data_IF_116312880867
#
_entry.id   IF_116312880867
#
_cell.length_a   1.000
_cell.length_b   1.000
_cell.length_c   1.000
_cell.angle_alpha   90.00
_cell.angle_beta   90.00
_cell.angle_gamma   90.00
#
_symmetry.space_group_name_H-M   'P 1'
#
loop_
_entity.id
_entity.type
_entity.pdbx_description
1 polymer ?
#
# COMPACT_ATOMS: atom_id res chain seq x y z
N UNK A 1 -0.75 8.86 -11.81
CA UNK A 1 -0.59 9.54 -10.80
C UNK A 1 -0.36 8.39 -9.52
N UNK A 2 1.03 8.88 -8.84
CA UNK A 2 1.21 8.25 -7.50
C UNK A 2 1.97 9.18 -6.33
N UNK A 3 1.70 8.94 -5.23
CA UNK A 3 2.37 9.66 -3.74
C UNK A 3 3.64 8.85 -3.73
N UNK A 4 4.85 9.72 -4.32
CA UNK A 4 5.87 9.38 -3.79
C UNK A 4 6.45 8.97 -1.96
N UNK A 5 7.00 8.04 -1.32
CA UNK A 5 7.21 7.58 -0.32
C UNK A 5 7.04 8.67 0.79
N UNK A 6 7.59 10.12 0.76
CA UNK A 6 8.20 10.83 1.59
C UNK A 6 7.04 11.53 1.88
N UNK A 7 5.78 11.17 0.68
CA UNK A 7 4.61 12.15 0.82
C UNK A 7 3.39 11.53 1.45
N UNK A 8 3.58 9.75 1.66
CA UNK A 8 2.69 9.59 2.12
C UNK A 8 1.76 9.83 3.71
N UNK A 9 3.35 10.31 4.74
CA UNK A 9 2.27 10.75 6.02
C UNK A 9 1.76 11.62 5.89
N UNK A 10 1.72 12.98 4.55
CA UNK A 10 0.92 13.85 4.79
C UNK A 10 -0.14 13.12 3.89
N UNK A 11 -0.42 12.29 3.39
CA UNK A 11 -1.53 12.56 2.00
C UNK A 11 -2.37 11.04 2.65
N UNK A 12 -2.47 10.07 3.54
CA UNK A 12 -2.29 9.23 4.24
C UNK A 12 -3.88 9.15 4.49
N UNK A 13 -3.99 10.53 5.51
CA UNK A 13 -5.63 10.94 6.17
C UNK A 13 -6.67 10.76 4.81
N UNK A 14 -6.17 10.61 3.57
CA UNK A 14 -7.02 10.62 2.57
C UNK A 14 -7.31 8.93 1.74
N UNK A 15 -6.92 8.12 2.71
CA UNK A 15 -6.49 6.46 2.04
C UNK A 15 -7.75 6.18 3.00
N UNK A 16 -8.64 5.54 2.77
CA UNK A 16 -9.88 4.72 3.40
C UNK A 16 -9.64 3.48 3.47
N UNK A 17 -9.72 2.28 4.21
CA UNK A 17 -10.18 1.40 4.30
C UNK A 17 -10.97 0.81 3.58
N UNK A 18 -10.34 -0.77 3.16
CA UNK A 18 -11.16 -1.33 1.65
C UNK A 18 -9.70 -0.50 0.42
N UNK A 19 -9.64 0.79 0.48
CA UNK A 19 -9.08 1.08 -0.74
C UNK A 19 -7.78 -0.05 -1.49
N UNK A 20 -7.47 -0.22 -2.30
CA UNK A 20 -6.20 -0.97 -2.88
C UNK A 20 -5.26 0.25 -2.87
N UNK A 21 -3.96 -1.00 -2.41
CA UNK A 21 -2.76 -0.01 -2.50
C UNK A 21 -1.65 -0.73 -3.38
N UNK A 22 -0.92 0.13 -4.49
CA UNK A 22 0.08 -0.38 -5.31
C UNK A 22 1.19 -0.25 -4.61
N UNK A 23 2.01 -0.90 -4.39
CA UNK A 23 3.72 -0.33 -4.26
C UNK A 23 4.17 0.07 -5.52
N UNK A 24 4.41 1.21 -5.52
CA UNK A 24 5.58 1.89 -7.03
C UNK A 24 6.87 0.84 -7.11
N UNK A 25 7.50 0.85 -8.03
CA UNK A 25 8.72 -0.24 -8.08
C UNK A 25 9.72 1.01 -8.31
N UNK A 26 10.90 0.72 -8.11
CA UNK A 26 12.40 1.51 -8.57
C UNK A 26 12.89 0.55 -9.77
N UNK A 27 12.29 -0.86 -10.01
CA UNK A 27 13.07 -1.71 -10.88
C UNK A 27 12.97 -1.61 -12.41
N UNK A 28 13.78 -1.36 -12.84
CA UNK A 28 13.64 -1.22 -14.70
C UNK A 28 12.99 -2.00 -15.01
N UNK A 29 11.34 -1.50 -15.82
CA UNK A 29 10.79 -2.34 -16.65
C UNK A 29 9.48 -2.61 -15.81
N UNK A 30 9.51 -2.14 -14.29
CA UNK A 30 8.18 -2.91 -13.51
C UNK A 30 7.46 -1.93 -12.82
N UNK A 31 6.81 -1.42 -12.98
CA UNK A 31 5.75 -0.11 -12.65
C UNK A 31 5.39 -0.25 -10.96
N UNK A 32 4.69 -2.25 -10.52
CA UNK A 32 4.82 -1.98 -9.19
C UNK A 32 4.92 -3.50 -8.36
N UNK A 33 5.39 -3.24 -7.42
CA UNK A 33 6.28 -4.11 -7.06
C UNK A 33 5.49 -5.16 -5.71
N UNK A 34 4.69 -4.73 -5.62
CA UNK A 34 3.59 -5.41 -4.75
C UNK A 34 2.11 -4.90 -4.14
N UNK A 35 1.31 -5.10 -3.76
CA UNK A 35 -0.28 -4.63 -4.02
C UNK A 35 -0.65 -4.81 -2.17
N UNK A 36 -1.71 -4.47 -1.93
CA UNK A 36 -2.14 -5.09 -1.05
C UNK A 36 -3.82 -4.14 -0.35
N UNK A 37 -4.96 -4.28 0.47
CA UNK A 37 -5.42 -3.50 0.90
C UNK A 37 -5.13 -2.92 2.06
N UNK A 38 -5.36 -1.26 2.26
CA UNK A 38 -5.69 -0.22 3.20
C UNK A 38 -6.53 -0.54 4.60
N UNK A 39 -5.74 -0.56 5.26
CA UNK A 39 -6.58 -1.11 7.10
C UNK A 39 -6.07 0.01 8.05
N UNK A 40 -7.34 0.40 8.39
CA UNK A 40 -6.46 1.36 9.73
C UNK A 40 -6.58 0.40 10.77
N UNK A 41 -5.69 0.46 11.60
CA UNK A 41 -5.55 0.27 13.04
C UNK A 41 -5.33 1.03 14.13
N UNK A 42 -5.98 0.99 15.19
CA UNK A 42 -5.37 2.42 16.08
C UNK A 42 -5.13 3.43 15.65
N UNK A 43 -5.75 3.96 14.31
CA UNK A 43 -5.69 5.22 14.19
C UNK A 43 -4.42 5.08 12.69
N UNK A 44 -3.52 4.03 12.43
CA UNK A 44 -2.34 4.13 11.97
C UNK A 44 -3.04 2.72 10.82
N UNK A 45 -2.60 3.41 9.77
CA UNK A 45 -2.75 2.74 8.37
C UNK A 45 -1.81 1.72 7.99
N UNK A 46 -2.36 0.65 7.55
CA UNK A 46 -1.12 -0.76 7.41
C UNK A 46 -2.09 -1.23 6.10
N UNK A 47 -1.02 -1.92 6.05
CA UNK A 47 -1.60 -2.87 4.72
C UNK A 47 -1.80 -4.46 5.33
N UNK A 48 -3.17 -4.53 4.92
CA UNK A 48 -3.57 -6.03 4.93
C UNK A 48 -3.05 -6.93 3.13
N UNK A 49 -1.80 -8.03 3.54
CA UNK A 49 -1.33 -8.49 2.22
C UNK A 49 -0.83 -9.66 2.29
N UNK A 50 -0.97 -10.33 1.08
CA UNK A 50 0.24 -11.92 1.57
C UNK A 50 1.52 -11.68 0.97
N UNK A 51 2.27 -11.70 2.20
CA UNK A 51 3.31 -11.03 1.99
C UNK A 51 4.77 -11.96 1.51
N UNK A 52 4.37 -13.27 1.38
CA UNK A 52 5.54 -14.38 0.30
C UNK A 52 4.51 -14.98 -0.18
N UNK A 53 4.93 -15.96 -0.90
CA UNK A 53 4.46 -17.09 -1.46
C UNK A 53 4.53 -18.14 -0.27
N UNK A 54 3.30 -19.18 -0.65
CA UNK A 54 3.41 -20.31 0.73
C UNK A 54 3.14 -19.94 1.84
N UNK A 55 2.68 -18.15 2.31
CA UNK A 55 2.36 -17.64 3.81
C UNK A 55 0.90 -17.53 3.71
N UNK A 56 0.51 -17.39 4.19
CA UNK A 56 -1.09 -16.87 5.02
C UNK A 56 -0.68 -14.74 4.59
N UNK A 57 -2.12 -14.51 4.50
CA UNK A 57 -2.64 -12.81 4.65
C UNK A 57 -2.51 -12.95 5.80
N UNK A 58 -1.78 -11.55 5.79
CA UNK A 58 -1.56 -10.52 7.19
C UNK A 58 -1.27 -9.21 7.34
N UNK A 59 -1.75 -8.63 8.36
CA UNK A 59 -1.63 -7.26 8.26
C UNK A 59 -0.43 -7.00 8.65
N UNK A 60 0.15 -5.94 8.09
CA UNK A 60 1.53 -5.02 8.35
C UNK A 60 1.86 -4.98 9.57
N UNK A 61 2.57 -5.03 10.48
CA UNK A 61 3.28 -5.02 11.77
C UNK A 61 3.72 -2.85 11.79
N UNK A 62 4.34 -2.73 10.69
CA UNK A 62 4.81 -1.52 10.28
C UNK A 62 3.26 -0.40 9.80
N UNK A 63 3.54 0.71 9.68
CA UNK A 63 2.88 1.60 9.05
C UNK A 63 3.32 1.24 7.61
N UNK A 64 1.97 1.60 6.70
CA UNK A 64 2.13 1.84 5.48
C UNK A 64 3.26 2.40 4.94
N UNK A 65 3.23 3.95 5.32
CA UNK A 65 4.83 4.69 5.01
C UNK A 65 5.63 3.88 5.43
N UNK A 66 5.82 3.59 6.67
CA UNK A 66 7.45 2.86 7.18
C UNK A 66 7.70 1.64 5.92
N UNK A 67 6.93 0.84 6.22
CA UNK A 67 6.96 -0.46 4.84
C UNK A 67 7.38 0.06 3.54
N UNK A 68 6.73 1.19 3.09
CA UNK A 68 6.97 1.40 1.87
C UNK A 68 9.09 2.15 2.01
N UNK A 69 8.80 2.52 2.80
CA UNK A 69 10.16 3.26 3.06
C UNK A 69 11.30 2.24 3.18
N UNK A 70 11.18 0.86 3.86
CA UNK A 70 12.11 0.29 4.46
C UNK A 70 12.43 -0.95 3.06
N UNK A 71 11.50 -1.03 2.19
CA UNK A 71 11.63 -2.15 1.36
C UNK A 71 12.14 -1.63 0.26
N UNK A 72 13.56 -2.15 -0.09
CA UNK A 72 14.27 -1.52 -1.51
C UNK A 72 13.07 -1.84 -2.76
N UNK A 73 13.86 -1.37 -3.48
CA UNK A 73 13.20 -0.87 -4.83
C UNK A 73 11.55 -0.94 -4.58
N UNK A 74 11.49 -0.15 -3.90
CA UNK A 74 9.91 0.86 -4.08
C UNK A 74 10.26 2.04 -3.65
N UNK A 75 9.50 2.98 -3.94
CA UNK A 75 9.80 4.66 -4.32
C UNK A 75 7.96 5.54 -3.62
N UNK A 76 7.05 4.68 -4.09
CA UNK A 76 5.63 5.20 -3.38
C UNK A 76 4.31 4.37 -3.65
N UNK A 77 2.90 5.05 -3.91
CA UNK A 77 2.04 4.32 -3.72
C UNK A 77 0.98 4.64 -5.04
N UNK A 78 0.42 3.92 -5.35
CA UNK A 78 -0.58 3.95 -6.16
C UNK A 78 -2.06 3.45 -5.48
N UNK A 79 -2.97 4.45 -4.87
CA UNK A 79 -3.87 4.19 -4.76
C UNK A 79 -5.53 3.90 -5.47
N UNK A 80 -6.12 3.44 -5.15
CA UNK A 80 -7.44 2.79 -6.18
C UNK A 80 -8.50 2.36 -5.14
N UNK A 81 -9.79 3.17 -5.00
CA UNK A 81 -10.95 2.86 -4.80
C UNK A 81 -12.16 2.26 -5.50
N UNK A 82 -12.17 1.06 -5.00
CA UNK A 82 -13.22 0.12 -5.46
C UNK A 82 -14.89 0.81 -5.60
N UNK A 83 -15.16 0.49 -7.17
CA UNK A 83 -16.56 1.37 -6.73
C UNK A 83 -17.56 0.39 -6.76
N UNK A 84 -18.52 0.44 -6.23
CA UNK A 84 -19.41 -0.71 -5.56
C UNK A 84 -20.39 -1.10 -6.82
N UNK A 85 -19.98 -2.96 -6.78
CA UNK A 85 -20.74 -3.37 -8.39
C UNK A 85 -22.22 -2.36 -9.04
N UNK A 86 -21.75 -2.31 -10.11
CA UNK A 86 -22.93 -1.47 -10.90
C UNK A 86 -24.34 -2.27 -10.78
N UNK A 87 -25.15 -2.15 -10.36
CA UNK A 87 -26.92 -3.04 -10.15
C UNK A 87 -26.89 -3.07 -11.65
#
# INVERSE_FOLDING_TARGET
HYIPAPDIPAREHLIQDGDIIAATSTVPGLDIAHTGIAVRRGGVLRLLHAPLVGSHVQLSEDSLADRIRRIDGQDGIMVARPLPPAR
#
